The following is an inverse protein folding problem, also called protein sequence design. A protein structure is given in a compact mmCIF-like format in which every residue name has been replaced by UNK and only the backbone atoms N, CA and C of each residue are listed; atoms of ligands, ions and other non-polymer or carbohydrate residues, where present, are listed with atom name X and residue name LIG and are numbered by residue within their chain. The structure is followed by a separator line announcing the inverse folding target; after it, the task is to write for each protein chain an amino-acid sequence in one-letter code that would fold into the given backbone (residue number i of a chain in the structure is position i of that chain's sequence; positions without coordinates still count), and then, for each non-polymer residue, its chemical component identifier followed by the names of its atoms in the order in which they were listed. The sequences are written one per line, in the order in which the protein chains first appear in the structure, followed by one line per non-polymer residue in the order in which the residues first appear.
data_IF_892761691612
#
_entry.id   IF_892761691612
#
_cell.length_a   1.000
_cell.length_b   1.000
_cell.length_c   1.000
_cell.angle_alpha   90.00
_cell.angle_beta   90.00
_cell.angle_gamma   90.00
#
_symmetry.space_group_name_H-M   'P 1'
#
loop_
_entity.id
_entity.type
_entity.pdbx_description
1 polymer ?
#
# COMPACT_ATOMS: atom_id res chain seq x y z
N UNK A 1 -9.99 -12.92 14.48
CA UNK A 1 -9.49 -11.37 13.40
C UNK A 1 -10.53 -10.82 12.69
N UNK A 2 -10.14 -9.62 12.97
CA UNK A 2 -11.12 -8.95 11.80
C UNK A 2 -10.96 -8.76 10.06
N UNK A 3 -11.58 -8.94 9.40
CA UNK A 3 -11.71 -8.74 8.44
C UNK A 3 -12.52 -7.56 7.53
N UNK A 4 -11.80 -7.27 6.44
CA UNK A 4 -12.48 -5.91 5.80
C UNK A 4 -12.44 -6.21 4.13
N UNK A 5 -14.19 -6.03 3.58
CA UNK A 5 -14.36 -6.09 2.59
C UNK A 5 -14.01 -4.76 1.81
N UNK A 6 -13.03 -5.19 0.29
CA UNK A 6 -12.47 -4.03 -0.22
C UNK A 6 -13.87 -3.88 -1.52
N UNK A 7 -14.24 -4.84 -1.99
CA UNK A 7 -15.57 -4.64 -3.23
C UNK A 7 -16.13 -6.56 -2.89
N UNK A 8 -16.91 -6.87 -3.44
CA UNK A 8 -17.87 -8.29 -3.29
C UNK A 8 -16.59 -9.25 -4.01
N UNK A 9 -16.28 -9.96 -3.57
CA UNK A 9 -15.46 -10.82 -3.62
C UNK A 9 -13.98 -10.87 -3.18
N UNK A 10 -13.51 -9.59 -2.55
CA UNK A 10 -12.59 -9.13 -2.24
C UNK A 10 -12.07 -8.58 -0.79
N UNK A 11 -11.79 -9.60 0.03
CA UNK A 11 -11.60 -9.83 1.43
C UNK A 11 -10.19 -9.93 2.16
N UNK A 12 -9.81 -8.73 2.82
CA UNK A 12 -8.27 -8.50 3.43
C UNK A 12 -8.60 -9.47 4.98
N UNK A 13 -8.13 -10.13 5.01
CA UNK A 13 -7.98 -10.56 6.57
C UNK A 13 -6.84 -11.31 6.91
N UNK A 14 -5.65 -11.36 8.24
CA UNK A 14 -4.68 -11.82 8.46
C UNK A 14 -4.54 -13.11 7.85
N UNK A 15 -5.69 -13.89 8.22
CA UNK A 15 -5.53 -15.62 8.08
C UNK A 15 -6.30 -16.18 6.99
N UNK A 16 -6.45 -14.97 5.70
CA UNK A 16 -6.85 -15.23 4.57
C UNK A 16 -5.50 -15.03 3.40
N UNK A 17 -5.44 -15.82 2.41
CA UNK A 17 -4.77 -15.28 1.05
C UNK A 17 -4.30 -14.13 0.94
N UNK A 18 -3.39 -13.24 1.10
CA UNK A 18 -2.84 -11.68 1.00
C UNK A 18 -4.04 -11.15 -0.10
N UNK A 19 -4.10 -10.04 0.35
CA UNK A 19 -4.83 -9.11 -1.17
C UNK A 19 -3.37 -8.46 -1.51
N UNK A 20 -3.33 -8.68 -2.32
CA UNK A 20 -2.03 -7.31 -3.76
C UNK A 20 -2.83 -6.51 -3.69
N UNK A 21 -2.08 -5.10 -3.10
CA UNK A 21 -2.32 -3.38 -3.14
C UNK A 21 -1.04 -3.69 -4.39
N UNK A 22 -1.24 -3.17 -5.76
CA UNK A 22 -0.13 -3.42 -6.43
C UNK A 22 -0.10 -2.24 -7.84
N UNK A 23 1.09 -1.70 -8.69
CA UNK A 23 0.97 -1.06 -9.54
C UNK A 23 1.67 -0.20 -9.52
N UNK A 24 1.70 0.83 -9.63
CA UNK A 24 2.81 2.21 -10.66
C UNK A 24 2.49 3.67 -9.04
N UNK A 25 3.84 3.77 -8.95
CA UNK A 25 4.15 5.08 -8.20
C UNK A 25 3.38 5.75 -8.11
N UNK A 26 3.41 6.38 -9.65
CA UNK A 26 2.72 7.66 -9.78
C UNK A 26 2.08 7.78 -10.80
N UNK A 27 0.82 7.88 -11.41
CA UNK A 27 0.58 8.08 -12.82
C UNK A 27 0.84 9.15 -13.78
N UNK A 28 2.21 8.45 -14.65
CA UNK A 28 3.12 9.45 -15.34
C UNK A 28 2.36 9.05 -16.92
N UNK A 29 1.61 8.17 -17.25
CA UNK A 29 0.42 8.45 -18.18
C UNK A 29 -0.32 7.64 -18.26
N UNK A 30 -1.35 7.49 -19.20
CA UNK A 30 -2.62 6.59 -19.25
C UNK A 30 -2.15 5.11 -19.77
N UNK A 31 -1.15 5.27 -20.78
CA UNK A 31 -0.79 4.00 -21.50
C UNK A 31 -0.18 3.29 -20.45
N UNK A 32 0.63 3.90 -19.70
CA UNK A 32 1.57 3.37 -19.22
C UNK A 32 0.67 2.25 -17.70
N UNK A 33 -0.17 3.26 -17.35
CA UNK A 33 -1.09 2.59 -16.52
C UNK A 33 -2.07 1.67 -16.92
N UNK A 34 -2.44 1.85 -17.74
CA UNK A 34 -3.05 0.59 -18.24
C UNK A 34 -2.03 -0.50 -18.54
N UNK A 35 -1.10 -0.69 -19.11
CA UNK A 35 -0.32 -1.67 -19.44
C UNK A 35 0.38 -2.44 -18.64
N UNK A 36 1.01 -1.44 -16.95
CA UNK A 36 1.36 -1.98 -16.29
C UNK A 36 -0.24 -2.94 -15.21
N UNK A 37 -1.18 -2.04 -15.54
CA UNK A 37 -2.34 -3.44 -14.76
C UNK A 37 -2.64 -4.38 -15.52
N UNK A 38 -2.62 -4.27 -16.72
CA UNK A 38 -2.22 -5.42 -17.64
C UNK A 38 -1.47 -6.85 -17.07
N UNK A 39 -0.41 -6.68 -16.71
CA UNK A 39 0.44 -7.30 -16.55
C UNK A 39 -0.06 -7.67 -15.41
N UNK A 40 -0.33 -6.68 -14.09
CA UNK A 40 -0.74 -7.35 -12.50
C UNK A 40 -1.79 -8.10 -12.85
N UNK A 41 -2.75 -8.49 -13.68
CA UNK A 41 -4.10 -8.88 -13.79
C UNK A 41 -3.62 -10.39 -14.24
N UNK A 42 -2.52 -10.09 -15.25
CA UNK A 42 -2.44 -11.50 -16.22
C UNK A 42 -1.69 -12.72 -14.95
N UNK A 43 -0.75 -11.45 -14.13
CA UNK A 43 0.20 -12.79 -13.41
C UNK A 43 -0.83 -12.99 -12.03
N UNK A 44 -1.85 -12.01 -11.60
CA UNK A 44 -2.25 -12.04 -10.19
C UNK A 44 -3.78 -13.61 -10.35
N UNK A 45 -3.93 -13.38 -11.81
CA UNK A 45 -4.96 -14.41 -12.65
C UNK A 45 -4.61 -15.61 -12.09
N UNK A 46 -3.42 -15.57 -13.15
CA UNK A 46 -2.53 -16.82 -13.34
C UNK A 46 -2.04 -17.30 -11.79
N UNK A 47 -1.56 -16.59 -10.66
CA UNK A 47 -1.65 -16.78 -9.28
C UNK A 47 -2.78 -17.25 -8.36
N UNK A 48 -3.96 -16.93 -8.64
CA UNK A 48 -4.77 -16.93 -7.75
C UNK A 48 -5.02 -15.45 -6.78
N UNK A 49 -4.01 -14.94 -6.87
CA UNK A 49 -3.88 -13.36 -5.79
C UNK A 49 -4.90 -12.89 -5.75
N UNK A 50 -5.95 -12.38 -4.58
CA UNK A 50 -6.67 -10.95 -5.01
C UNK A 50 -6.24 -9.75 -5.28
N UNK A 51 -6.63 -9.01 -6.30
CA UNK A 51 -5.67 -7.72 -6.92
C UNK A 51 -6.67 -6.40 -6.74
N UNK A 52 -5.71 -5.57 -6.30
CA UNK A 52 -6.53 -4.09 -6.21
C UNK A 52 -4.94 -3.11 -7.24
N UNK A 53 -5.61 -2.43 -7.90
CA UNK A 53 -4.63 -1.92 -8.36
C UNK A 53 -4.52 -0.34 -7.83
N UNK A 54 -3.31 0.17 -7.97
CA UNK A 54 -2.49 1.18 -7.21
C UNK A 54 -2.06 1.74 -8.25
N UNK A 55 -1.71 3.48 -8.07
CA UNK A 55 -1.59 4.80 -8.25
C UNK A 55 -1.94 6.22 -7.59
N UNK A 56 -0.88 6.79 -7.29
CA UNK A 56 -0.83 7.90 -7.29
C UNK A 56 -1.14 9.07 -8.27
N UNK A 57 -2.65 10.08 -8.51
CA UNK A 57 -2.49 11.08 -9.11
C UNK A 57 -1.81 12.50 -8.87
N UNK A 58 -1.17 12.55 -7.85
CA UNK A 58 -0.21 13.78 -7.29
C UNK A 58 1.12 12.58 -6.40
N UNK A 59 1.96 13.24 -6.41
CA UNK A 59 2.95 12.96 -4.92
C UNK A 59 3.03 14.31 -4.63
N UNK A 60 2.06 15.10 -3.56
CA UNK A 60 2.36 16.15 -2.68
C UNK A 60 3.34 16.08 -2.11
N UNK A 61 4.17 15.34 -1.18
CA UNK A 61 5.07 15.25 -0.50
C UNK A 61 6.92 15.21 -1.41
N UNK A 62 7.27 15.77 -2.23
CA UNK A 62 8.21 15.52 -2.99
C UNK A 62 8.90 16.04 -2.61
N UNK A 63 10.67 16.03 -2.20
CA UNK A 63 12.03 16.73 -1.34
C UNK A 63 11.90 17.86 -2.50
N UNK A 64 11.78 18.00 -3.67
CA UNK A 64 12.25 18.70 -4.12
C UNK A 64 10.73 19.39 -4.96
N UNK A 65 10.39 20.75 -4.95
CA UNK A 65 9.63 21.38 -6.05
C UNK A 65 9.42 21.26 -7.49
N UNK A 66 10.33 21.11 -7.81
CA UNK A 66 10.86 21.21 -9.38
C UNK A 66 10.57 18.75 -9.59
N UNK A 67 10.32 17.97 -8.74
CA UNK A 67 10.03 17.02 -9.24
C UNK A 67 8.88 16.72 -10.00
N UNK A 68 8.60 15.65 -10.28
CA UNK A 68 7.34 15.21 -10.92
C UNK A 68 6.20 14.89 -10.20
N UNK A 69 5.04 15.27 -10.16
CA UNK A 69 4.17 15.28 -8.93
C UNK A 69 2.87 14.49 -9.76
N UNK A 70 2.79 14.01 -10.69
CA UNK A 70 1.50 13.72 -11.06
C UNK A 70 0.60 14.07 -12.26
N UNK A 71 -0.41 14.01 -12.67
CA UNK A 71 -1.35 14.64 -13.73
C UNK A 71 -2.29 15.85 -13.07
N UNK A 72 -2.44 15.20 -11.47
CA UNK A 72 -3.57 16.13 -11.00
C UNK A 72 -4.33 15.20 -10.48
N UNK A 73 -5.35 15.81 -9.79
CA UNK A 73 -6.64 14.98 -9.32
C UNK A 73 -7.86 14.89 -10.28
N UNK A 74 -7.90 15.68 -11.55
CA UNK A 74 -8.94 15.36 -12.39
C UNK A 74 -8.85 14.65 -13.38
N UNK A 75 -7.64 14.74 -13.72
CA UNK A 75 -6.85 14.03 -15.19
C UNK A 75 -6.64 12.40 -14.15
N UNK A 76 -6.37 12.27 -12.82
CA UNK A 76 -5.57 11.18 -12.61
C UNK A 76 -6.27 9.87 -12.23
N UNK A 77 -7.70 11.03 -11.67
CA UNK A 77 -9.20 10.30 -11.59
C UNK A 77 -9.69 9.96 -12.70
N UNK A 78 -9.73 10.76 -14.13
CA UNK A 78 -10.03 9.84 -15.23
C UNK A 78 -8.89 8.34 -15.68
N UNK A 79 -7.88 8.88 -15.27
CA UNK A 79 -6.79 7.58 -15.57
C UNK A 79 -7.28 6.45 -14.81
N UNK A 80 -7.56 6.87 -13.75
CA UNK A 80 -7.97 5.10 -12.63
C UNK A 80 -9.59 4.78 -12.91
N UNK A 81 -10.34 5.73 -13.35
CA UNK A 81 -11.69 4.82 -13.51
C UNK A 81 -11.57 4.23 -14.95
N UNK A 82 -10.40 4.75 -15.95
CA UNK A 82 -10.26 3.96 -17.17
C UNK A 82 -9.77 2.64 -16.96
N UNK A 83 -8.85 2.67 -16.13
CA UNK A 83 -7.93 1.20 -15.69
C UNK A 83 -9.07 0.14 -15.16
N UNK A 84 -9.94 0.91 -14.08
CA UNK A 84 -10.96 0.24 -13.36
C UNK A 84 -12.30 -0.25 -15.10
N UNK A 85 -12.42 1.01 -15.30
CA UNK A 85 -13.25 -0.27 -16.71
C UNK A 85 -13.13 -1.30 -17.37
N UNK A 86 -11.79 -1.03 -17.92
CA UNK A 86 -11.06 -1.76 -18.72
C UNK A 86 -10.59 -3.22 -18.52
N UNK A 87 -9.73 -2.84 -16.85
CA UNK A 87 -9.67 -4.34 -16.43
C UNK A 87 -10.61 -4.69 -15.54
N UNK A 88 -11.76 -4.00 -14.98
CA UNK A 88 -12.63 -4.98 -14.33
C UNK A 88 -11.97 -5.39 -12.67
N UNK A 89 -11.13 -4.18 -12.15
CA UNK A 89 -10.04 -4.34 -10.90
C UNK A 89 -10.57 -2.86 -10.29
N UNK A 90 -10.70 -3.59 -8.90
CA UNK A 90 -10.62 -2.27 -7.64
C UNK A 90 -9.33 -1.52 -8.15
N UNK A 91 -9.48 -0.40 -7.49
CA UNK A 91 -8.48 0.68 -7.60
C UNK A 91 -8.23 1.09 -6.38
N UNK A 92 -7.29 2.08 -5.97
CA UNK A 92 -6.29 2.23 -4.42
C UNK A 92 -5.87 3.91 -5.08
N UNK A 93 -6.28 4.86 -4.53
CA UNK A 93 -5.43 5.82 -4.45
C UNK A 93 -4.78 6.70 -3.29
N UNK A 94 -4.19 7.66 -2.83
CA UNK A 94 -3.96 8.60 -1.88
C UNK A 94 -4.25 9.86 -1.78
N UNK A 95 -4.76 10.11 -0.93
CA UNK A 95 -5.64 11.62 -0.73
C UNK A 95 -5.08 12.37 0.32
N UNK A 96 -4.58 13.61 -0.17
CA UNK A 96 -3.62 14.47 0.42
C UNK A 96 -4.70 15.97 1.24
N UNK A 97 -5.40 16.15 0.94
CA UNK A 97 -6.10 17.16 1.69
C UNK A 97 -7.72 16.90 1.50
N UNK A 98 -8.32 17.55 3.00
CA UNK A 98 -9.61 17.00 3.02
C UNK A 98 -10.66 16.88 2.01
N UNK A 99 -10.68 17.81 1.08
CA UNK A 99 -11.61 18.65 0.10
C UNK A 99 -11.81 17.38 -1.07
N UNK A 100 -10.57 17.00 -1.09
CA UNK A 100 -10.23 16.00 -2.35
C UNK A 100 -10.89 14.35 -2.05
N UNK A 101 -11.71 14.35 -0.59
CA UNK A 101 -11.77 12.64 -0.18
C UNK A 101 -12.91 12.24 -0.64
N UNK A 102 -14.21 13.05 -0.93
CA UNK A 102 -15.23 12.93 -1.68
C UNK A 102 -15.03 12.54 -3.27
N UNK A 103 -14.48 13.31 -3.70
CA UNK A 103 -14.25 13.13 -5.32
C UNK A 103 -13.72 11.86 -5.98
N UNK A 104 -12.58 11.33 -5.00
CA UNK A 104 -11.59 10.51 -5.02
C UNK A 104 -12.49 9.13 -4.56
N UNK A 105 -13.15 9.20 -3.71
CA UNK A 105 -14.49 7.90 -2.97
C UNK A 105 -15.50 7.68 -4.19
N UNK A 106 -15.45 8.55 -5.67
CA UNK A 106 -16.45 8.54 -6.57
C UNK A 106 -15.46 7.67 -7.61
N UNK A 107 -14.46 7.52 -7.26
CA UNK A 107 -13.27 6.46 -8.36
C UNK A 107 -13.12 5.41 -7.12
N UNK A 108 -12.09 5.73 -6.44
CA UNK A 108 -11.57 4.72 -5.77
C UNK A 108 -12.35 3.91 -4.91
N UNK A 109 -11.74 2.40 -4.85
CA UNK A 109 -12.65 1.44 -4.01
C UNK A 109 -11.60 1.69 -2.58
N UNK A 110 -10.22 1.62 -2.85
CA UNK A 110 -10.01 1.73 -1.39
C UNK A 110 -9.29 3.59 -1.30
N UNK A 111 -9.42 4.24 -0.27
CA UNK A 111 -8.67 5.36 -0.30
C UNK A 111 -7.37 5.16 0.85
N UNK A 112 -6.15 6.07 0.35
CA UNK A 112 -5.27 6.09 0.83
C UNK A 112 -5.17 7.23 1.64
N UNK A 113 -4.43 6.90 3.08
CA UNK A 113 -4.00 7.67 4.01
C UNK A 113 -2.76 8.23 4.10
N UNK A 114 -2.09 8.60 3.47
CA UNK A 114 -0.43 9.03 3.32
C UNK A 114 0.08 8.97 4.84
N UNK A 115 1.42 8.46 4.89
CA UNK A 115 2.12 8.27 6.35
C UNK A 115 2.65 9.73 6.81
N UNK A 116 3.17 10.39 5.85
CA UNK A 116 2.96 11.69 6.57
C UNK A 116 2.14 12.59 7.20
N UNK A 117 0.64 12.33 6.50
CA UNK A 117 -0.62 12.93 6.91
C UNK A 117 -1.19 12.25 8.04
N UNK A 118 -0.82 10.77 8.24
CA UNK A 118 -1.84 10.15 9.15
C UNK A 118 -1.81 10.40 10.46
N UNK A 119 -1.83 11.49 11.00
CA UNK A 119 -1.58 12.54 12.20
C UNK A 119 -3.02 13.36 12.17
N UNK A 120 -3.21 13.87 10.91
CA UNK A 120 -4.16 14.82 10.55
C UNK A 120 -5.51 14.44 10.48
N UNK A 121 -5.92 15.37 11.69
CA UNK A 121 -7.04 15.02 12.22
C UNK A 121 -8.86 15.18 11.40
N UNK A 122 -8.31 16.33 10.58
CA UNK A 122 -9.39 16.33 9.83
C UNK A 122 -9.47 15.40 8.48
N UNK A 123 -8.14 15.56 7.68
CA UNK A 123 -8.12 14.51 7.07
C UNK A 123 -8.38 12.93 7.34
N UNK A 124 -8.24 12.73 8.39
CA UNK A 124 -8.81 11.26 9.32
C UNK A 124 -10.42 11.47 8.89
N UNK A 125 -10.81 11.98 9.43
CA UNK A 125 -12.06 12.71 9.38
C UNK A 125 -12.80 12.48 7.82
N UNK A 126 -12.41 13.38 7.27
CA UNK A 126 -12.89 13.07 6.07
C UNK A 126 -12.97 11.70 4.96
N UNK A 127 -11.77 11.12 5.41
CA UNK A 127 -12.20 9.76 4.53
C UNK A 127 -12.64 9.20 5.31
N UNK A 128 -12.87 8.84 6.22
CA UNK A 128 -13.45 8.15 7.38
C UNK A 128 -15.17 8.90 7.18
N UNK A 129 -15.64 9.77 6.39
CA UNK A 129 -17.30 10.13 6.01
C UNK A 129 -17.16 9.31 4.91
N UNK A 130 -16.35 9.31 4.02
CA UNK A 130 -16.76 8.17 2.67
C UNK A 130 -16.91 7.09 2.91
N UNK A 131 -16.90 6.24 3.75
CA UNK A 131 -17.41 4.69 3.88
C UNK A 131 -16.57 4.07 3.31
N UNK A 132 -15.78 4.27 2.46
CA UNK A 132 -14.42 3.51 1.91
C UNK A 132 -13.20 2.86 3.01
N UNK A 133 -13.33 1.49 2.57
CA UNK A 133 -12.50 0.47 3.17
C UNK A 133 -11.07 2.43 2.66
N UNK A 134 -10.00 2.50 4.27
CA UNK A 134 -8.61 2.76 4.47
C UNK A 134 -7.91 2.31 4.72
N UNK A 135 -6.69 2.54 3.79
CA UNK A 135 -5.38 1.55 4.09
C UNK A 135 -4.40 3.30 4.74
N UNK A 136 -4.56 2.91 6.12
CA UNK A 136 -3.95 3.83 7.03
C UNK A 136 -2.19 3.36 6.56
N UNK A 137 -1.32 4.14 6.09
CA UNK A 137 0.12 3.95 6.56
C UNK A 137 0.44 4.30 7.70
N UNK A 138 1.44 3.49 8.02
CA UNK A 138 1.66 3.92 9.47
C UNK A 138 3.10 5.27 9.27
N UNK A 139 2.74 6.07 10.09
CA UNK A 139 4.09 7.18 10.08
C UNK A 139 5.31 6.33 10.44
N UNK A 140 6.41 6.74 9.63
CA UNK A 140 7.61 6.42 10.02
C UNK A 140 8.54 6.87 11.53
N UNK A 141 7.70 7.88 11.99
CA UNK A 141 7.56 8.57 12.86
C UNK A 141 7.22 7.93 14.26
N UNK A 142 6.00 6.98 14.23
CA UNK A 142 5.25 6.80 15.56
C UNK A 142 5.90 5.10 15.57
N UNK A 143 5.50 4.29 16.80
CA UNK A 143 5.53 2.95 17.10
C UNK A 143 4.56 2.28 16.07
N UNK A 144 4.61 0.98 16.30
CA UNK A 144 3.37 0.13 16.03
C UNK A 144 2.22 -0.05 17.00
N UNK A 145 1.98 0.29 18.18
CA UNK A 145 1.45 0.51 18.74
C UNK A 145 0.41 1.90 19.04
N UNK A 146 0.74 2.65 18.45
CA UNK A 146 0.39 4.16 18.81
C UNK A 146 -0.42 4.00 17.35
N UNK A 147 -0.21 3.34 16.29
CA UNK A 147 -1.29 3.11 15.40
C UNK A 147 -2.64 3.23 15.79
N UNK A 148 -3.03 2.84 16.90
CA UNK A 148 -4.93 2.76 17.82
C UNK A 148 -4.85 3.94 17.81
N UNK A 149 -4.56 4.75 18.31
CA UNK A 149 -4.49 6.15 17.71
C UNK A 149 -5.36 6.90 16.61
N UNK A 150 -4.63 6.33 15.61
CA UNK A 150 -5.36 6.72 13.99
C UNK A 150 -6.84 5.62 14.08
N UNK A 151 -6.40 4.61 14.29
CA UNK A 151 -7.55 3.55 14.23
C UNK A 151 -9.04 4.37 14.98
N UNK A 152 -8.41 4.71 16.14
CA UNK A 152 -9.39 5.66 17.12
C UNK A 152 -10.09 6.58 16.01
N UNK A 153 -9.56 7.71 15.67
CA UNK A 153 -9.91 8.44 14.98
C UNK A 153 -10.76 8.28 13.65
N UNK A 154 -10.48 7.46 13.12
CA UNK A 154 -11.08 6.74 12.27
C UNK A 154 -12.89 5.94 13.01
N UNK A 155 -12.80 5.21 14.07
CA UNK A 155 -14.18 5.06 14.57
C UNK A 155 -15.25 5.96 15.55
N UNK A 156 -14.12 7.09 15.87
CA UNK A 156 -15.16 8.01 16.27
C UNK A 156 -15.83 8.69 15.10
N UNK A 157 -15.01 8.61 14.33
CA UNK A 157 -15.98 9.23 12.71
C UNK A 157 -16.49 8.62 11.68
N UNK A 158 -16.92 7.24 12.53
CA UNK A 158 -17.82 5.91 12.19
C UNK A 158 -17.73 5.20 10.95
N UNK A 159 -16.10 4.87 10.78
CA UNK A 159 -15.69 4.24 9.84
C UNK A 159 -14.79 3.37 10.79
N UNK A 160 -14.98 2.00 10.53
CA UNK A 160 -14.14 0.87 10.92
C UNK A 160 -13.21 -0.31 9.57
N UNK A 161 -13.80 -0.01 8.61
CA UNK A 161 -13.07 -0.46 6.98
C UNK A 161 -11.35 -0.11 7.27
N UNK A 162 -10.33 -0.60 8.19
CA UNK A 162 -9.00 -0.06 8.54
C UNK A 162 -8.70 -1.66 7.58
N UNK A 163 -7.34 -0.77 7.15
CA UNK A 163 -6.04 -1.37 6.60
C UNK A 163 -5.06 -1.36 7.19
N UNK A 164 -4.48 -1.80 8.29
CA UNK A 164 -2.99 -1.02 8.83
C UNK A 164 -1.97 -1.19 7.86
N UNK A 165 -1.38 0.02 7.19
CA UNK A 165 0.02 -0.35 6.51
C UNK A 165 1.46 -0.15 6.85
N UNK A 166 1.82 -1.19 7.57
CA UNK A 166 3.43 -0.99 7.91
C UNK A 166 4.73 -0.57 6.54
N UNK A 167 5.25 0.59 6.87
CA UNK A 167 6.17 0.57 5.44
C UNK A 167 7.73 1.00 6.54
N UNK A 168 8.29 0.55 7.41
CA UNK A 168 9.43 1.37 7.76
C UNK A 168 9.04 2.07 9.20
N UNK A 169 9.80 2.36 10.01
CA UNK A 169 10.40 3.16 10.97
C UNK A 169 11.19 3.76 10.71
N UNK A 170 11.66 5.48 11.15
CA UNK A 170 12.97 5.85 11.13
C UNK A 170 14.04 5.15 12.65
N UNK A 171 15.33 5.08 12.07
CA UNK A 171 16.24 4.60 12.39
C UNK A 171 17.37 5.02 12.41
N UNK A 172 17.65 6.09 13.28
CA UNK A 172 18.80 6.90 12.66
C UNK A 172 18.26 8.00 11.74
N UNK A 173 19.15 8.49 10.65
CA UNK A 173 18.34 9.64 9.71
C UNK A 173 18.09 8.87 8.21
N UNK A 174 18.59 7.81 7.35
CA UNK A 174 18.50 7.82 6.21
C UNK A 174 17.98 6.71 5.51
N UNK A 175 17.97 6.03 6.83
CA UNK A 175 17.30 4.58 6.65
C UNK A 175 16.39 4.03 7.18
N UNK A 176 15.31 3.11 6.87
CA UNK A 176 13.89 2.97 7.60
C UNK A 176 14.51 1.26 7.63
N UNK A 177 14.03 0.90 8.80
CA UNK A 177 13.85 -0.19 9.36
C UNK A 177 12.64 -0.92 9.68
N UNK A 178 12.27 -2.25 9.25
CA UNK A 178 11.21 -2.48 9.89
C UNK A 178 11.22 -3.16 10.88
N UNK A 179 10.54 -3.56 12.09
CA UNK A 179 10.33 -4.57 13.23
C UNK A 179 9.10 -5.71 13.01
N UNK A 180 10.11 -6.90 12.54
CA UNK A 180 8.98 -8.14 12.61
C UNK A 180 8.18 -8.49 13.69
N UNK A 181 8.26 -7.94 14.77
CA UNK A 181 7.71 -7.97 16.07
C UNK A 181 6.54 -7.33 15.87
N UNK A 182 6.85 -5.77 15.45
CA UNK A 182 5.91 -4.79 14.83
C UNK A 182 4.77 -4.97 14.35
N UNK A 183 4.19 -5.95 13.31
CA UNK A 183 3.41 -6.52 13.25
C UNK A 183 2.70 -7.12 13.95
N UNK A 184 3.19 -8.12 15.18
CA UNK A 184 1.97 -8.76 16.20
C UNK A 184 1.84 -7.76 16.75
N UNK A 185 2.43 -6.48 17.54
CA UNK A 185 2.06 -5.30 18.16
C UNK A 185 0.60 -4.57 17.73
N UNK A 186 0.56 -3.96 16.16
CA UNK A 186 -0.24 -3.55 15.78
C UNK A 186 -1.62 -4.71 15.46
N UNK A 187 -1.12 -5.75 15.44
CA UNK A 187 -2.33 -6.64 15.43
C UNK A 187 -3.21 -6.48 16.70
N UNK A 188 -2.49 -6.93 18.03
CA UNK A 188 -2.60 -6.54 19.02
C UNK A 188 -3.57 -5.04 19.59
N UNK A 189 -2.88 -4.86 19.22
CA UNK A 189 -3.47 -2.92 19.42
C UNK A 189 -4.70 -2.53 19.07
N UNK A 190 -4.93 -3.17 17.39
CA UNK A 190 -5.27 -2.81 16.50
C UNK A 190 -7.05 -3.75 16.62
N UNK A 191 -6.93 -4.26 17.76
CA UNK A 191 -8.25 -5.26 17.86
C UNK A 191 -8.14 -5.96 16.63
N UNK A 192 -6.90 -6.90 15.64
CA UNK A 192 -6.78 -7.77 14.85
C UNK A 192 -7.32 -7.48 13.72
N UNK A 193 -7.36 -6.17 13.21
CA UNK A 193 -7.66 -5.39 11.83
C UNK A 193 -6.33 -5.94 10.79
N UNK A 194 -6.93 -6.01 10.15
CA UNK A 194 -6.06 -6.16 8.89
C UNK A 194 -4.43 -5.83 8.53
N UNK A 195 -3.36 -6.21 8.54
CA UNK A 195 -2.22 -5.99 8.06
C UNK A 195 -1.41 -6.16 7.01
N UNK A 196 -1.37 -4.73 6.32
CA UNK A 196 -0.61 -4.55 4.73
C UNK A 196 0.62 -4.11 5.13
N UNK A 197 1.24 -4.63 4.66
CA UNK A 197 2.77 -4.55 4.41
C UNK A 197 3.08 -4.07 2.94
N UNK A 198 3.49 -2.74 3.04
CA UNK A 198 4.20 -1.96 1.81
C UNK A 198 5.80 -2.57 1.80
N UNK A 199 5.90 -2.88 0.59
CA UNK A 199 7.76 -3.66 0.98
C UNK A 199 8.29 -2.84 -0.01
N UNK A 200 7.38 -1.99 -0.98
CA UNK A 200 8.65 -0.83 -1.66
C UNK A 200 8.81 0.34 -0.86
N UNK A 201 8.02 0.84 0.08
CA UNK A 201 8.59 2.04 0.59
C UNK A 201 9.12 1.74 1.78
N UNK A 202 9.18 0.40 2.45
CA UNK A 202 10.19 -0.15 3.47
C UNK A 202 11.36 0.00 3.02
N UNK A 203 11.98 -0.06 1.73
CA UNK A 203 13.27 0.02 1.21
C UNK A 203 13.63 0.80 0.51
N UNK A 204 12.86 2.57 1.18
CA UNK A 204 13.57 3.54 0.95
C UNK A 204 14.33 4.41 1.20
N UNK A 205 15.88 5.12 1.08
CA UNK A 205 16.80 5.87 1.92
C UNK A 205 16.54 7.11 1.07
N UNK A 206 16.60 7.98 2.28
CA UNK A 206 16.59 9.19 1.78
C UNK A 206 17.63 9.96 1.00
N UNK A 207 17.94 10.43 -0.10
CA UNK A 207 18.87 11.70 -0.75
C UNK A 207 19.25 12.53 -0.66
N UNK A 208 19.88 12.84 0.41
CA UNK A 208 19.99 15.19 0.60
C UNK A 208 20.51 15.58 -0.47
N UNK A 209 20.97 14.76 -1.31
CA UNK A 209 21.52 15.51 -3.08
C UNK A 209 20.35 14.96 -4.29
N UNK A 210 19.70 14.15 -3.94
CA UNK A 210 19.02 13.92 -4.66
C UNK A 210 17.56 14.65 -5.10
N UNK A 211 16.82 14.25 -6.20
CA UNK A 211 15.59 15.10 -6.92
C UNK A 211 14.70 14.21 -6.38
N UNK A 212 15.03 12.61 -6.26
CA UNK A 212 13.69 11.39 -5.76
C UNK A 212 15.09 10.37 -4.90
N UNK A 213 13.93 10.14 -3.63
CA UNK A 213 14.07 8.88 -3.02
C UNK A 213 15.05 8.17 -3.72
N UNK A 214 16.11 7.76 -2.88
CA UNK A 214 17.27 6.41 -3.11
C UNK A 214 16.40 4.55 -2.78
N UNK A 215 17.01 3.92 -3.21
CA UNK A 215 16.60 3.20 -2.26
C UNK A 215 16.70 1.59 -2.51
N UNK A 216 16.46 0.08 -2.12
CA UNK A 216 17.27 -0.74 -1.70
C UNK A 216 16.85 -1.45 -2.61
N UNK A 217 16.20 -1.55 -3.98
CA UNK A 217 15.18 -2.26 -4.51
C UNK A 217 16.05 -3.70 -4.92
N UNK A 218 16.94 -4.23 -4.39
CA UNK A 218 18.06 -5.39 -4.43
C UNK A 218 17.50 -6.47 -3.54
N UNK A 219 17.20 -5.82 -2.44
CA UNK A 219 16.73 -6.33 -1.02
C UNK A 219 15.01 -6.62 -0.83
N UNK A 220 14.55 -6.41 -2.06
CA UNK A 220 12.57 -6.68 -1.82
C UNK A 220 12.25 -7.84 -1.42
N UNK A 221 12.76 -9.30 -2.23
CA UNK A 221 12.63 -10.59 -1.92
C UNK A 221 12.90 -10.74 -0.42
N UNK A 222 13.94 -10.32 -0.13
CA UNK A 222 14.68 -10.89 1.50
C UNK A 222 13.33 -10.07 2.33
N UNK A 223 12.88 -9.10 2.45
CA UNK A 223 12.18 -8.16 3.56
C UNK A 223 10.83 -8.38 3.32
N UNK A 224 10.48 -8.82 1.80
CA UNK A 224 8.79 -9.47 1.43
C UNK A 224 8.54 -10.49 2.46
N UNK A 225 9.71 -11.62 1.74
CA UNK A 225 9.51 -13.02 2.55
C UNK A 225 9.38 -13.15 3.73
N UNK A 226 10.24 -12.06 4.97
CA UNK A 226 10.52 -12.20 6.35
C UNK A 226 8.98 -11.67 6.88
N UNK A 227 8.45 -10.57 6.18
CA UNK A 227 7.10 -9.79 6.29
C UNK A 227 5.88 -10.87 6.29
N UNK A 228 5.54 -11.33 5.06
CA UNK A 228 4.76 -12.87 4.53
C UNK A 228 5.11 -13.81 5.94
N UNK A 229 5.87 -14.35 6.02
CA UNK A 229 6.07 -14.97 6.94
C UNK A 229 5.85 -14.47 8.70
N UNK A 230 5.48 -13.52 8.45
CA UNK A 230 4.40 -13.00 9.53
C UNK A 230 2.97 -13.14 9.96
N UNK A 231 2.35 -13.51 8.72
CA UNK A 231 0.98 -13.83 8.48
C UNK A 231 0.21 -13.23 8.26
N UNK A 232 0.39 -11.79 6.77
CA UNK A 232 -0.37 -10.56 6.63
C UNK A 232 -2.05 -11.12 5.92
N UNK A 233 -2.52 -9.73 5.90
CA UNK A 233 -3.97 -9.65 5.08
C UNK A 233 -3.92 -9.10 3.72
N UNK A 234 -2.31 -8.47 3.53
CA UNK A 234 -1.50 -7.94 2.16
C UNK A 234 -0.65 -7.95 2.03
N UNK A 235 -0.05 -7.35 0.60
CA UNK A 235 0.93 -7.15 0.26
C UNK A 235 0.86 -5.94 -0.41
N UNK A 236 1.74 -4.85 -0.44
CA UNK A 236 1.48 -3.27 -1.20
C UNK A 236 2.69 -3.38 -1.68
N UNK A 237 3.27 -3.28 -2.87
CA UNK A 237 4.03 -3.69 -4.16
C UNK A 237 4.25 -2.60 -5.01
N UNK A 238 5.08 -1.62 -4.93
CA UNK A 238 5.39 -0.94 -6.36
C UNK A 238 5.83 -1.87 -7.73
N UNK A 239 5.82 -1.48 -9.17
CA UNK A 239 6.38 -2.35 -9.86
C UNK A 239 6.67 -1.46 -10.82
N UNK A 240 7.75 -0.81 -11.85
CA UNK A 240 8.05 -0.30 -13.05
C UNK A 240 8.09 -1.45 -14.13
N UNK A 241 8.01 -0.91 -15.54
CA UNK A 241 8.31 -1.89 -16.85
C UNK A 241 10.14 -1.33 -17.09
N UNK A 242 10.22 0.35 -16.51
CA UNK A 242 11.48 0.46 -16.89
C UNK A 242 11.95 1.26 -15.35
N UNK A 243 12.59 0.48 -14.03
CA UNK A 243 12.48 1.19 -12.68
C UNK A 243 13.59 2.70 -12.73
N UNK A 244 14.26 2.56 -13.86
CA UNK A 244 15.78 3.26 -13.79
C UNK A 244 15.38 4.88 -14.28
N UNK A 245 14.22 4.74 -15.27
CA UNK A 245 13.22 5.69 -15.41
C UNK A 245 12.68 6.38 -14.87
N UNK A 246 12.01 5.55 -13.96
CA UNK A 246 10.33 6.04 -12.88
C UNK A 246 10.73 7.44 -12.54
N UNK A 247 9.74 8.31 -12.67
CA UNK A 247 9.59 9.48 -12.40
C UNK A 247 9.62 9.87 -10.64
N UNK A 248 9.18 8.67 -9.92
CA UNK A 248 9.18 8.35 -8.49
C UNK A 248 9.66 7.08 -8.24
N UNK A 249 10.48 7.47 -7.06
CA UNK A 249 10.22 5.81 -6.38
C UNK A 249 11.22 4.76 -7.26
N UNK A 250 11.93 5.22 -8.22
CA UNK A 250 12.15 3.90 -9.25
C UNK A 250 13.48 3.00 -8.43
N UNK A 251 14.11 3.80 -8.16
CA UNK A 251 15.44 2.98 -6.80
C UNK A 251 14.82 1.68 -5.34
N UNK A 252 13.63 2.10 -5.70
CA UNK A 252 12.73 1.01 -4.73
C UNK A 252 11.69 -0.07 -5.70
N UNK A 253 11.22 0.40 -6.75
CA UNK A 253 9.91 -0.10 -7.59
C UNK A 253 10.62 -1.62 -8.17
N UNK A 254 10.16 -2.67 -8.17
CA UNK A 254 10.45 -3.65 -8.56
C UNK A 254 9.94 -3.71 -10.24
N UNK A 255 11.08 -4.07 -11.14
CA UNK A 255 11.28 -4.19 -12.31
C UNK A 255 9.73 -5.31 -12.44
N UNK A 256 8.88 -4.85 -13.58
CA UNK A 256 7.79 -5.19 -13.89
C UNK A 256 7.24 -6.65 -14.10
N UNK A 257 8.77 -7.10 -14.80
CA UNK A 257 9.27 -8.50 -15.82
C UNK A 257 9.71 -9.45 -14.69
N UNK A 258 9.82 -8.63 -13.48
CA UNK A 258 10.20 -9.78 -11.89
C UNK A 258 8.88 -10.22 -11.39
N UNK A 259 7.64 -9.05 -11.89
CA UNK A 259 6.79 -9.56 -11.18
C UNK A 259 6.37 -11.24 -10.65
N UNK A 260 5.67 -12.12 -11.72
CA UNK A 260 5.60 -13.07 -11.86
C UNK A 260 6.39 -14.12 -10.45
N UNK A 261 7.62 -14.13 -10.74
CA UNK A 261 8.33 -14.70 -9.99
C UNK A 261 8.41 -14.68 -8.61
N UNK A 262 8.50 -13.25 -8.40
CA UNK A 262 8.59 -12.57 -6.86
C UNK A 262 7.03 -13.06 -6.16
N UNK A 263 5.59 -13.25 -7.24
CA UNK A 263 4.87 -13.14 -6.36
C UNK A 263 4.18 -14.94 -6.02
N UNK A 264 4.59 -15.78 -6.81
CA UNK A 264 4.66 -16.90 -7.16
C UNK A 264 5.44 -17.63 -6.07
N UNK A 265 6.86 -16.97 -5.28
CA UNK A 265 7.68 -16.62 -3.99
C UNK A 265 6.38 -16.61 -2.34
N UNK A 266 6.19 -15.35 -3.04
CA UNK A 266 5.67 -14.73 -2.00
C UNK A 266 3.89 -15.76 -1.67
N UNK A 267 3.08 -15.84 -2.32
CA UNK A 267 2.42 -17.32 -2.55
C UNK A 267 2.29 -18.20 -1.74
N UNK A 268 3.68 -19.19 -2.14
CA UNK A 268 3.48 -20.28 -1.64
C UNK A 268 4.13 -19.99 -0.16
N UNK A 269 5.03 -18.79 0.14
CA UNK A 269 5.44 -18.53 1.43
C UNK A 269 3.94 -18.93 2.49
N UNK A 270 2.91 -17.48 1.87
CA UNK A 270 1.23 -17.04 2.24
C UNK A 270 0.77 -18.64 2.43
N UNK A 271 0.39 -19.10 1.67
CA UNK A 271 0.06 -20.44 1.70
C UNK A 271 0.50 -21.45 3.01
N UNK A 272 1.62 -21.96 2.97
CA UNK A 272 2.75 -22.32 3.99
C UNK A 272 2.22 -21.74 5.80
N UNK A 273 2.53 -20.78 5.42
CA UNK A 273 2.29 -19.50 6.87
C UNK A 273 0.45 -19.92 7.64
N UNK A 274 -0.44 -19.97 6.53
CA UNK A 274 -1.72 -19.73 6.88
C UNK A 274 -2.60 -20.90 7.18
N UNK A 275 -1.61 -22.38 6.26
CA UNK A 275 -1.81 -23.49 6.94
C UNK A 275 -0.83 -24.12 8.43
N UNK A 276 -0.42 -23.09 9.24
CA UNK A 276 0.47 -23.73 10.20
C UNK A 276 -0.87 -23.21 11.13
N UNK A 277 -0.78 -23.84 12.58
CA UNK A 277 -1.45 -23.73 13.69
C UNK A 277 -0.90 -22.92 14.33
N UNK A 278 -1.67 -21.97 14.96
CA UNK A 278 -1.55 -21.34 16.16
C UNK A 278 -0.58 -21.91 17.36
N UNK A 279 0.65 -21.59 18.09
CA UNK A 279 1.10 -21.74 18.66
C UNK A 279 0.34 -21.12 19.93
N UNK A 280 0.26 -21.51 21.37
CA UNK A 280 -0.27 -20.82 22.27
C UNK A 280 0.93 -21.25 23.08
N UNK A 281 1.68 -20.15 23.60
CA UNK A 281 2.69 -20.04 24.22
C UNK A 281 2.24 -19.26 25.62
N UNK A 282 1.20 -18.59 25.58
CA UNK A 282 0.93 -17.99 27.08
C UNK A 282 0.12 -18.75 28.00
#
# INVERSE_FOLDING_TARGET
MKSVEITHGIVCANDRPFVLFGGINVLESEDLALRACDEYVRVTNKLGIPYVFKASYDKANRSSIRSYRGPGLDEGLRILDKVKAEHGVPVLTDVHEPGQAAAVAQVADVLQLPAFLARQTDLVTALARTGKPINAKKPQFISPGQMLNIVEKFHEAGNDRILLCERGACFGYDNLVVDMLGFGVMKKACGGLPVVFDVTHALQQRDPLGLASGGRRSQVSELARAGVAVGLGGVFLEAHPDPDHAKCDGPSALPLDKLEPFLRQLKALDDLVKSLDAIDIE
#
